data_IF_911064363064
#
_entry.id   IF_911064363064
#
_cell.length_a   1.000
_cell.length_b   1.000
_cell.length_c   1.000
_cell.angle_alpha   90.00
_cell.angle_beta   90.00
_cell.angle_gamma   90.00
#
_symmetry.space_group_name_H-M   'P 1'
#
loop_
_entity.id
_entity.type
_entity.pdbx_description
1 polymer ?
#
# COMPACT_ATOMS: atom_id res chain seq x y z
N UNK A 1 9.05 -20.47 13.83
CA UNK A 1 7.71 -19.95 14.68
C UNK A 1 7.57 -18.48 14.09
N UNK A 2 6.61 -18.14 13.64
CA UNK A 2 6.42 -16.89 13.19
C UNK A 2 6.66 -15.86 12.55
N UNK A 3 7.53 -16.25 11.73
CA UNK A 3 8.19 -15.70 10.24
C UNK A 3 7.13 -15.38 9.00
N UNK A 4 7.29 -16.34 8.89
CA UNK A 4 6.03 -16.68 7.24
C UNK A 4 4.53 -16.58 8.09
N UNK A 5 3.96 -16.35 9.01
CA UNK A 5 2.92 -15.72 9.51
C UNK A 5 2.15 -14.49 9.40
N UNK A 6 3.02 -13.35 9.84
CA UNK A 6 2.93 -12.28 9.70
C UNK A 6 2.92 -11.87 8.70
N UNK A 7 4.10 -12.26 7.38
CA UNK A 7 3.84 -12.03 5.96
C UNK A 7 2.42 -12.29 5.27
N UNK A 8 2.00 -13.19 5.26
CA UNK A 8 1.10 -14.36 4.14
C UNK A 8 0.06 -14.01 5.29
N UNK A 9 -0.33 -13.28 6.67
CA UNK A 9 -1.79 -13.39 7.22
C UNK A 9 -1.99 -11.51 6.46
N UNK A 10 -1.29 -10.75 6.55
CA UNK A 10 -1.30 -9.48 5.73
C UNK A 10 -1.94 -9.66 4.75
N UNK A 11 -1.16 -10.24 3.98
CA UNK A 11 -1.57 -10.64 2.61
C UNK A 11 -2.84 -11.42 2.43
N UNK A 12 -3.82 -11.68 3.58
CA UNK A 12 -4.66 -12.69 2.95
C UNK A 12 -5.92 -11.40 2.91
N UNK A 13 -5.91 -10.24 3.35
CA UNK A 13 -6.72 -9.20 3.84
C UNK A 13 -6.29 -8.60 2.42
N UNK A 14 -5.67 -8.30 2.20
CA UNK A 14 -5.08 -7.34 0.93
C UNK A 14 -5.72 -7.53 -0.48
N UNK A 15 -5.76 -8.80 -0.90
CA UNK A 15 -6.30 -9.83 -1.88
C UNK A 15 -7.69 -9.63 -2.29
N UNK A 16 -8.57 -9.27 -1.61
CA UNK A 16 -10.16 -9.14 -2.05
C UNK A 16 -10.44 -8.21 -3.57
N UNK A 17 -9.18 -7.65 -3.91
CA UNK A 17 -9.63 -6.30 -4.81
C UNK A 17 -8.43 -6.07 -6.18
N UNK A 18 -8.13 -7.44 -6.11
CA UNK A 18 -7.09 -7.54 -7.51
C UNK A 18 -5.73 -6.91 -7.36
N UNK A 19 -4.58 -7.69 -8.03
CA UNK A 19 -3.33 -7.27 -7.85
C UNK A 19 -2.77 -5.86 -7.90
N UNK A 20 -3.61 -4.40 -8.83
CA UNK A 20 -3.53 -3.33 -8.36
C UNK A 20 -3.47 -2.73 -6.79
N UNK A 21 -4.09 -3.91 -5.80
CA UNK A 21 -4.08 -3.55 -4.22
C UNK A 21 -3.65 -4.11 -3.42
N UNK A 22 -2.27 -4.77 -4.00
CA UNK A 22 -1.27 -5.88 -3.41
C UNK A 22 -0.29 -4.79 -3.11
N UNK A 23 -0.26 -4.61 -1.32
CA UNK A 23 1.00 -4.08 -0.86
C UNK A 23 2.00 -5.57 -0.10
N UNK A 24 3.04 -4.85 -0.16
CA UNK A 24 3.93 -5.81 1.09
C UNK A 24 4.64 -5.17 1.98
N UNK A 25 5.48 -6.13 3.23
CA UNK A 25 6.25 -5.55 3.75
C UNK A 25 7.74 -6.56 3.76
N UNK A 26 8.85 -6.58 3.67
CA UNK A 26 9.85 -7.08 4.25
C UNK A 26 10.17 -6.77 5.48
N UNK A 27 9.96 -7.22 6.75
CA UNK A 27 10.47 -6.80 8.43
C UNK A 27 11.70 -7.25 8.61
N UNK A 28 12.33 -6.17 9.23
CA UNK A 28 13.33 -6.31 10.19
C UNK A 28 12.52 -6.64 11.67
N UNK A 29 12.52 -7.77 12.30
CA UNK A 29 11.72 -7.81 13.17
C UNK A 29 12.60 -7.74 14.68
N UNK A 30 13.85 -7.95 14.35
CA UNK A 30 15.46 -7.74 15.44
C UNK A 30 15.70 -6.02 15.61
N UNK A 31 14.68 -5.64 14.60
CA UNK A 31 15.52 -3.88 14.27
C UNK A 31 16.63 -3.69 14.16
N UNK A 32 17.27 -4.12 13.63
CA UNK A 32 18.91 -3.91 13.62
C UNK A 32 19.20 -3.02 12.44
N UNK A 33 18.64 -3.19 11.37
CA UNK A 33 18.32 -2.09 9.93
C UNK A 33 16.90 -1.85 9.57
N UNK A 34 16.32 -1.42 8.31
CA UNK A 34 15.53 -0.92 8.30
C UNK A 34 14.37 -2.28 7.53
N UNK A 35 13.42 -2.10 8.41
CA UNK A 35 11.70 -2.66 7.15
C UNK A 35 11.85 -2.15 5.78
N UNK A 36 11.57 -2.93 4.20
CA UNK A 36 10.89 -2.47 3.37
C UNK A 36 9.47 -2.72 3.49
N UNK A 37 8.87 -1.65 2.86
CA UNK A 37 7.50 -1.79 2.71
C UNK A 37 7.20 -1.29 0.70
N UNK A 38 6.84 -2.24 0.18
CA UNK A 38 6.80 -1.51 -1.36
C UNK A 38 5.80 -2.36 -1.86
N UNK A 39 4.98 -2.34 -3.00
CA UNK A 39 3.85 -2.57 -3.90
C UNK A 39 4.06 -4.10 -4.30
N UNK A 40 3.45 -4.79 -4.29
CA UNK A 40 4.00 -6.56 -5.04
C UNK A 40 4.19 -5.95 -6.40
N UNK A 41 3.24 -5.27 -7.21
CA UNK A 41 3.42 -5.21 -8.77
C UNK A 41 4.67 -4.83 -8.93
N UNK A 42 5.22 -5.05 -10.16
CA UNK A 42 6.52 -4.22 -10.87
C UNK A 42 6.37 -3.26 -11.21
N UNK A 43 7.44 -2.40 -12.13
CA UNK A 43 7.62 -1.10 -12.81
C UNK A 43 6.65 -1.07 -14.31
N UNK A 44 5.92 -1.99 -14.42
CA UNK A 44 4.71 -1.42 -15.97
C UNK A 44 5.24 -0.89 -16.96
N UNK A 45 6.94 -1.13 -17.55
CA UNK A 45 7.19 -0.21 -18.51
C UNK A 45 6.43 -0.03 -19.60
N UNK A 46 5.51 -0.73 -20.16
CA UNK A 46 4.65 -0.31 -21.01
C UNK A 46 3.86 0.38 -20.72
N UNK A 47 3.53 0.86 -19.87
CA UNK A 47 2.10 2.27 -19.22
C UNK A 47 3.44 3.44 -18.04
N UNK A 48 4.97 3.12 -18.15
CA UNK A 48 5.05 3.81 -17.67
C UNK A 48 5.49 5.34 -18.52
N UNK A 49 5.30 6.99 -17.93
CA UNK A 49 5.16 8.40 -18.11
C UNK A 49 3.47 7.95 -18.74
N UNK A 50 2.87 7.05 -19.09
CA UNK A 50 1.33 8.01 -19.40
C UNK A 50 0.47 7.94 -18.68
N UNK A 51 0.66 7.95 -17.31
CA UNK A 51 -0.11 8.57 -16.40
C UNK A 51 -1.10 7.80 -15.65
N UNK A 52 -0.96 6.49 -16.43
CA UNK A 52 -2.41 5.69 -16.17
C UNK A 52 -1.86 4.42 -14.86
N UNK A 53 -0.88 4.01 -14.47
CA UNK A 53 -0.56 3.82 -13.39
C UNK A 53 -1.59 3.80 -11.72
N UNK A 54 -2.43 2.75 -11.21
CA UNK A 54 -3.03 3.04 -10.21
C UNK A 54 -1.99 3.18 -9.35
N UNK A 55 -1.76 4.08 -8.53
CA UNK A 55 -1.03 4.21 -7.38
C UNK A 55 -1.52 3.68 -6.09
N UNK A 56 -2.54 2.95 -5.90
CA UNK A 56 -3.01 2.68 -4.89
C UNK A 56 -2.06 2.07 -3.97
N UNK A 57 -1.60 0.91 -4.72
CA UNK A 57 -0.80 -0.40 -4.06
C UNK A 57 0.47 0.31 -2.98
N UNK A 58 1.04 0.90 -3.90
CA UNK A 58 2.06 1.99 -3.35
C UNK A 58 1.72 3.01 -2.15
N UNK A 59 0.90 3.37 -1.92
CA UNK A 59 -0.12 4.41 -1.08
C UNK A 59 -0.23 2.88 0.40
N UNK A 60 -0.50 1.97 -0.06
CA UNK A 60 -1.41 1.33 1.16
C UNK A 60 0.25 0.54 1.34
N UNK A 61 1.07 0.35 0.93
CA UNK A 61 2.66 -0.09 1.59
C UNK A 61 3.10 1.40 2.08
N UNK A 62 2.76 2.27 2.15
CA UNK A 62 2.67 3.19 3.16
C UNK A 62 2.23 3.36 4.66
N UNK A 63 1.16 2.68 4.52
CA UNK A 63 -0.17 2.73 5.77
C UNK A 63 0.81 1.42 6.66
N UNK A 64 1.30 0.27 5.91
CA UNK A 64 1.49 -0.61 6.44
C UNK A 64 2.88 -0.22 6.98
N UNK A 65 3.25 0.80 6.55
CA UNK A 65 4.91 1.50 7.07
C UNK A 65 4.57 2.35 8.42
N UNK A 66 3.28 3.10 8.52
CA UNK A 66 2.63 3.75 9.04
C UNK A 66 2.44 3.29 10.39
N UNK A 67 1.68 2.25 10.29
CA UNK A 67 1.12 1.23 11.56
C UNK A 67 2.75 0.75 12.46
N UNK A 68 3.69 -0.06 11.45
CA UNK A 68 4.81 -0.85 11.98
C UNK A 68 5.97 0.29 12.77
N UNK A 69 5.28 1.93 12.27
CA UNK A 69 6.43 2.86 13.27
C UNK A 69 5.30 3.61 14.59
N UNK A 70 3.73 2.79 14.36
CA UNK A 70 3.16 2.94 15.74
C UNK A 70 2.06 3.67 15.39
N UNK A 71 2.02 4.76 13.98
CA UNK A 71 1.21 5.58 13.27
C UNK A 71 0.18 4.95 13.19
N UNK A 72 -0.47 4.19 13.78
CA UNK A 72 -2.10 3.40 13.57
C UNK A 72 -3.10 4.25 13.24
N UNK A 73 -3.39 5.53 13.34
CA UNK A 73 -4.32 6.53 13.45
C UNK A 73 -4.04 6.73 11.95
N UNK A 74 -2.87 7.71 11.60
CA UNK A 74 -2.35 7.88 10.13
C UNK A 74 -2.45 6.96 9.29
N UNK A 75 -2.42 5.24 9.29
CA UNK A 75 -2.19 3.96 8.73
C UNK A 75 -4.03 3.68 8.70
N UNK A 76 -4.73 4.02 9.39
CA UNK A 76 -6.37 3.64 8.89
C UNK A 76 -6.35 4.25 8.45
N UNK A 77 -6.51 5.65 8.29
CA UNK A 77 -6.91 7.07 7.64
C UNK A 77 -6.62 6.63 5.74
N UNK A 78 -5.31 5.95 5.64
CA UNK A 78 -5.07 5.62 4.49
C UNK A 78 -5.93 4.71 4.08
N UNK A 79 -6.12 3.34 4.63
CA UNK A 79 -6.66 2.64 4.41
C UNK A 79 -8.14 2.89 4.12
N UNK A 80 -8.76 3.62 4.78
CA UNK A 80 -10.22 4.07 4.55
C UNK A 80 -10.06 5.12 3.32
N UNK A 81 -9.19 5.60 3.20
CA UNK A 81 -9.02 6.76 1.70
C UNK A 81 -9.04 5.61 0.40
N UNK A 82 -7.95 4.69 0.72
CA UNK A 82 -7.95 3.70 -0.35
C UNK A 82 -8.73 2.48 -0.79
N UNK A 83 -10.65 2.47 0.10
CA UNK A 83 -11.07 1.70 0.05
C UNK A 83 -12.14 1.84 -1.25
N UNK A 84 -12.16 2.66 -1.74
CA UNK A 84 -12.97 2.55 -3.43
C UNK A 84 -11.90 3.42 -4.20
N UNK A 85 -11.24 2.51 -5.17
CA UNK A 85 -10.43 3.17 -6.22
C UNK A 85 -11.16 2.77 -7.25
N UNK A 86 -11.59 4.39 -8.18
CA UNK A 86 -11.89 4.67 -9.58
C UNK A 86 -10.80 4.28 -10.42
N UNK A 87 -11.51 4.04 -11.49
CA UNK A 87 -10.84 3.69 -12.96
C UNK A 87 -10.36 4.27 -13.34
N UNK A 88 -9.65 5.77 -12.64
CA UNK A 88 -9.21 6.85 -13.50
C UNK A 88 -7.58 7.10 -13.40
N UNK A 89 -7.04 8.06 -13.60
CA UNK A 89 -5.28 8.50 -13.91
C UNK A 89 -4.97 8.00 -12.96
N UNK A 90 -3.53 8.14 -12.84
CA UNK A 90 -2.53 8.12 -11.50
C UNK A 90 -2.63 9.39 -10.68
N UNK A 91 -2.93 10.78 -11.52
CA UNK A 91 -3.18 11.83 -10.82
C UNK A 91 -4.15 12.37 -10.11
N UNK A 92 -5.85 11.56 -11.16
CA UNK A 92 -6.79 11.57 -10.62
C UNK A 92 -7.00 10.70 -9.01
N UNK A 93 -6.25 9.54 -9.29
CA UNK A 93 -6.95 8.54 -7.95
C UNK A 93 -5.73 9.36 -6.94
N UNK A 94 -4.38 9.45 -6.73
CA UNK A 94 -3.56 10.15 -5.90
C UNK A 94 -4.58 11.73 -5.21
N UNK A 95 -4.98 12.66 -6.23
CA UNK A 95 -5.59 13.48 -5.72
C UNK A 95 -6.84 13.19 -4.59
N UNK A 96 -7.95 12.64 -5.20
CA UNK A 96 -8.74 11.72 -3.86
C UNK A 96 -8.25 11.18 -3.39
N UNK A 97 -7.16 10.13 -3.06
CA UNK A 97 -6.78 9.99 -1.81
C UNK A 97 -6.09 10.62 -1.05
N UNK A 98 -5.88 11.44 -1.36
CA UNK A 98 -4.87 12.87 -0.32
C UNK A 98 -6.19 13.94 -0.35
N UNK A 99 -7.01 14.01 -0.66
CA UNK A 99 -7.98 14.77 -0.41
C UNK A 99 -9.04 13.85 1.05
N UNK A 100 -9.08 12.78 0.66
CA UNK A 100 -10.27 11.74 1.97
C UNK A 100 -8.85 11.15 2.88
N UNK A 101 -7.69 11.38 2.54
CA UNK A 101 -6.73 11.70 4.13
C UNK A 101 -6.86 12.55 4.76
N UNK A 102 -6.68 13.81 4.18
CA UNK A 102 -7.33 15.28 5.19
C UNK A 102 -8.53 15.37 5.52
N UNK A 103 -9.65 15.37 5.46
CA UNK A 103 -10.65 14.96 5.89
C UNK A 103 -10.64 14.73 7.56
#
# INVERSE_FOLDING_TARGET
>A
DNLFGDILTDLGGAVSGGIGLASSANLNPSRTGPSMFEPVHGSAPDIAGTGVANPTAAVLSAALMLDFLGEADAARRIEAACAEVPTEGTIAIGDMIASRVSS
#
